data_IF_093205946948
#
_entry.id   IF_093205946948
#
_cell.length_a   1.000
_cell.length_b   1.000
_cell.length_c   1.000
_cell.angle_alpha   90.00
_cell.angle_beta   90.00
_cell.angle_gamma   90.00
#
_symmetry.space_group_name_H-M   'P 1'
#
loop_
_entity.id
_entity.type
_entity.pdbx_description
1 polymer ?
#
# COMPACT_ATOMS: atom_id res chain seq x y z
N UNK A 1 14.71 3.42 20.47
CA UNK A 1 13.36 3.17 20.87
C UNK A 1 13.04 3.01 19.77
N UNK A 2 11.93 1.34 19.35
CA UNK A 2 11.32 1.11 17.98
C UNK A 2 10.26 2.23 17.76
N UNK A 3 9.91 2.38 16.10
CA UNK A 3 8.78 3.59 16.07
C UNK A 3 7.62 2.88 16.62
N UNK A 4 6.37 3.59 16.80
CA UNK A 4 5.28 3.60 17.50
C UNK A 4 4.82 2.72 16.13
N UNK A 5 3.70 1.77 16.21
CA UNK A 5 2.75 1.06 15.28
C UNK A 5 2.11 1.98 14.93
N UNK A 6 1.66 1.88 13.37
CA UNK A 6 -0.23 2.42 13.24
C UNK A 6 -1.22 1.63 13.31
N UNK A 7 -1.95 1.98 13.72
CA UNK A 7 -3.55 1.26 13.35
C UNK A 7 -3.59 0.62 12.05
N UNK A 8 -4.69 0.18 11.85
CA UNK A 8 -5.22 -0.30 10.51
C UNK A 8 -6.07 0.54 9.88
N UNK A 9 -6.65 1.69 10.41
CA UNK A 9 -7.30 2.64 10.09
C UNK A 9 -6.27 3.79 9.11
N UNK A 10 -5.12 3.70 10.14
CA UNK A 10 -4.04 4.92 9.34
C UNK A 10 -3.27 3.64 8.63
N UNK A 11 -3.01 2.89 8.54
CA UNK A 11 -2.83 1.88 7.39
C UNK A 11 -3.45 2.15 6.14
N UNK A 12 -4.81 1.91 6.49
CA UNK A 12 -5.57 2.20 4.97
C UNK A 12 -5.33 3.78 4.58
N UNK A 13 -5.90 4.97 5.54
CA UNK A 13 -5.20 6.37 5.42
C UNK A 13 -4.22 6.33 3.76
N UNK A 14 -2.94 5.91 4.67
CA UNK A 14 -1.73 5.60 3.83
C UNK A 14 -2.02 5.01 2.13
N UNK A 15 -2.53 3.98 2.49
CA UNK A 15 -2.90 3.27 0.76
C UNK A 15 -4.06 3.95 0.23
N UNK A 16 -4.95 4.88 1.42
CA UNK A 16 -5.71 6.04 0.38
C UNK A 16 -4.79 6.83 -0.27
N UNK A 17 -3.91 7.27 0.28
CA UNK A 17 -3.39 8.48 -0.31
C UNK A 17 -2.31 8.58 -1.26
N UNK A 18 -1.97 7.27 -1.26
CA UNK A 18 -0.95 6.25 -2.82
C UNK A 18 -2.10 6.69 -3.71
N UNK A 19 -3.02 5.92 -3.49
CA UNK A 19 -3.99 5.11 -4.67
C UNK A 19 -4.93 6.16 -4.89
N UNK A 20 -4.92 7.00 -4.23
CA UNK A 20 -5.99 8.59 -4.56
C UNK A 20 -5.60 8.67 -6.33
N UNK A 21 -6.37 8.95 -7.02
CA UNK A 21 -5.94 9.36 -8.74
C UNK A 21 -5.78 10.97 -8.45
N UNK A 22 -6.18 11.80 -7.37
CA UNK A 22 -6.17 13.16 -7.19
C UNK A 22 -5.11 13.71 -6.41
N UNK A 23 -4.19 12.75 -5.71
CA UNK A 23 -3.42 13.07 -4.56
C UNK A 23 -1.84 13.59 -5.70
N UNK A 24 -1.04 14.55 -4.91
CA UNK A 24 0.03 14.77 -5.86
C UNK A 24 1.43 13.92 -5.63
N UNK A 25 2.33 13.95 -6.49
CA UNK A 25 3.27 13.55 -6.50
C UNK A 25 4.45 13.23 -5.52
N UNK A 26 3.97 14.47 -5.24
CA UNK A 26 5.18 14.71 -3.46
C UNK A 26 4.49 14.03 -2.88
N UNK A 27 2.88 14.12 -2.26
CA UNK A 27 2.39 13.06 -1.51
C UNK A 27 2.51 11.83 -1.43
N UNK A 28 2.59 11.76 -2.64
CA UNK A 28 2.59 9.57 -3.38
C UNK A 28 3.98 9.40 -2.83
N UNK A 29 5.02 10.56 -3.23
CA UNK A 29 6.59 9.99 -2.57
C UNK A 29 6.77 10.16 -1.61
N UNK A 30 6.05 10.97 -0.26
CA UNK A 30 6.55 10.87 0.56
C UNK A 30 5.89 9.79 1.36
N UNK A 31 4.74 9.18 0.60
CA UNK A 31 4.35 7.91 1.44
C UNK A 31 5.24 6.71 0.56
N UNK A 32 6.37 6.27 -0.12
CA UNK A 32 6.93 5.78 -1.00
C UNK A 32 8.13 5.11 -0.51
N UNK A 33 8.86 4.07 -0.05
CA UNK A 33 10.35 3.40 0.09
C UNK A 33 10.83 4.03 -0.95
N UNK A 34 11.07 3.83 -2.06
CA UNK A 34 11.48 4.45 -3.55
C UNK A 34 11.14 6.02 -3.80
N UNK A 35 9.95 6.76 -2.99
CA UNK A 35 10.32 8.32 -2.93
C UNK A 35 9.46 7.87 -4.64
N UNK A 36 9.80 9.60 -5.08
CA UNK A 36 9.78 9.88 -6.92
C UNK A 36 9.56 8.47 -7.50
N UNK A 37 10.50 7.58 -7.59
CA UNK A 37 10.85 6.17 -8.50
C UNK A 37 9.65 5.39 -8.78
N UNK A 38 8.83 5.36 -7.67
CA UNK A 38 7.50 4.71 -7.10
C UNK A 38 6.28 5.20 -7.86
N UNK A 39 6.32 6.02 -8.53
CA UNK A 39 5.06 6.95 -8.81
C UNK A 39 4.33 6.29 -9.90
N UNK A 40 4.89 6.12 -11.17
CA UNK A 40 4.63 5.13 -12.29
C UNK A 40 4.05 3.74 -11.93
N UNK A 41 4.23 3.33 -10.80
CA UNK A 41 4.03 1.83 -10.13
C UNK A 41 2.57 2.09 -9.38
N UNK A 42 2.57 3.24 -8.33
CA UNK A 42 1.30 3.11 -7.90
C UNK A 42 -0.20 4.04 -8.79
N UNK A 43 0.53 4.55 -9.33
CA UNK A 43 -0.59 5.61 -10.14
C UNK A 43 -1.25 4.70 -11.56
N UNK A 44 -0.19 3.47 -11.60
CA UNK A 44 -0.70 2.32 -12.66
C UNK A 44 -1.74 1.24 -11.60
N UNK A 45 -1.60 1.22 -10.00
CA UNK A 45 -2.25 0.42 -9.36
C UNK A 45 -3.64 1.01 -9.22
N UNK A 46 -3.63 2.35 -9.04
CA UNK A 46 -4.69 4.04 -8.95
C UNK A 46 -5.49 3.01 -9.76
N UNK A 47 -5.13 3.44 -10.76
CA UNK A 47 -5.56 3.10 -12.46
C UNK A 47 -6.57 1.79 -12.68
N UNK A 48 -5.97 1.20 -12.19
CA UNK A 48 -6.38 -0.35 -12.31
C UNK A 48 -7.69 -0.48 -11.35
N UNK A 49 -7.67 0.03 -10.19
CA UNK A 49 -8.53 0.20 -9.42
C UNK A 49 -9.57 0.82 -9.77
N UNK A 50 -9.19 1.50 -10.23
CA UNK A 50 -10.77 2.52 -11.24
C UNK A 50 -11.40 1.94 -12.32
N UNK A 51 -10.47 1.00 -12.79
CA UNK A 51 -10.66 0.34 -13.71
C UNK A 51 -11.99 -1.02 -13.34
N UNK A 52 -11.50 -1.68 -12.25
CA UNK A 52 -11.85 -2.66 -11.55
C UNK A 52 -13.56 -2.58 -10.92
N UNK A 53 -13.50 -1.04 -10.45
CA UNK A 53 -15.16 -0.87 -9.86
C UNK A 53 -15.72 -1.81 -8.86
N UNK A 54 -16.81 -1.32 -8.68
CA UNK A 54 -17.37 -2.09 -6.71
C UNK A 54 -17.03 -3.00 -6.83
N UNK A 55 -17.00 -4.14 -7.84
CA UNK A 55 -17.00 -5.57 -7.95
C UNK A 55 -15.33 -5.94 -6.71
N UNK A 56 -14.33 -4.82 -7.20
CA UNK A 56 -13.23 -5.46 -5.91
C UNK A 56 -12.99 -4.46 -5.10
N UNK A 57 -13.03 -4.41 -3.70
CA UNK A 57 -12.50 -3.70 -2.35
C UNK A 57 -11.67 -4.27 -1.83
N UNK A 58 -10.30 -3.51 -1.12
CA UNK A 58 -9.64 -3.93 -0.64
C UNK A 58 -9.66 -3.08 1.09
N UNK A 59 -8.68 -3.71 2.25
CA UNK A 59 -8.79 -3.53 3.62
C UNK A 59 -7.63 -3.55 4.38
N UNK A 60 -6.66 -2.94 4.97
CA UNK A 60 -5.62 -3.51 5.63
C UNK A 60 -6.51 -4.40 7.78
N UNK A 61 -6.08 -5.29 7.56
CA UNK A 61 -6.22 -5.70 8.81
C UNK A 61 -5.39 -6.02 9.57
N UNK A 62 -5.25 -6.50 10.61
CA UNK A 62 -4.50 -6.94 11.87
C UNK A 62 -4.04 -8.23 11.60
N UNK A 63 -2.81 -8.83 12.38
CA UNK A 63 -2.55 -8.08 13.30
C UNK A 63 -1.02 -7.30 12.54
N UNK A 64 -1.38 -6.11 13.05
CA UNK A 64 0.04 -5.28 13.09
C UNK A 64 1.20 -4.75 14.06
N UNK A 65 2.36 -5.75 13.53
CA UNK A 65 3.61 -5.89 14.15
C UNK A 65 4.59 -5.12 13.35
N UNK A 66 5.31 -4.33 14.90
CA UNK A 66 6.57 -3.88 14.27
C UNK A 66 7.66 -4.36 14.94
N UNK A 67 8.61 -4.46 14.10
CA UNK A 67 10.07 -5.13 14.29
C UNK A 67 11.32 -4.39 13.68
N UNK A 68 11.75 -3.81 14.81
CA UNK A 68 13.05 -2.61 14.32
C UNK A 68 12.51 -1.30 13.64
N UNK A 69 12.30 -1.41 12.04
CA UNK A 69 12.06 -0.34 11.09
C UNK A 69 11.12 -0.66 10.19
N UNK A 70 10.67 -2.12 10.49
CA UNK A 70 9.75 -2.63 9.34
C UNK A 70 8.34 -2.92 10.51
N UNK A 71 7.20 -2.25 9.91
CA UNK A 71 5.83 -2.45 10.02
C UNK A 71 5.37 -3.82 9.12
N UNK A 72 4.27 -4.37 9.97
CA UNK A 72 3.51 -5.39 8.90
C UNK A 72 2.06 -5.61 9.30
N UNK A 73 1.45 -5.63 8.19
CA UNK A 73 0.14 -6.08 8.31
C UNK A 73 -0.81 -6.94 7.03
N UNK A 74 -1.62 -6.82 7.14
CA UNK A 74 -2.44 -8.12 6.15
C UNK A 74 -3.24 -6.80 5.25
N UNK A 75 -3.33 -7.19 4.00
CA UNK A 75 -4.21 -5.96 3.23
C UNK A 75 -5.02 -7.84 2.72
N UNK A 76 -5.97 -7.23 3.01
CA UNK A 76 -7.35 -7.83 2.81
C UNK A 76 -8.17 -7.27 1.25
N UNK A 77 -8.15 -8.20 0.28
CA UNK A 77 -8.50 -8.12 -0.58
C UNK A 77 -9.86 -8.69 -1.16
N UNK A 78 -11.02 -8.11 -1.51
CA UNK A 78 -12.40 -8.55 -2.12
C UNK A 78 -12.44 -8.79 -3.43
N UNK A 79 -13.23 -9.44 -3.85
CA UNK A 79 -13.62 -10.08 -5.12
C UNK A 79 -14.85 -10.54 -5.27
N UNK A 80 -16.27 -10.17 -5.57
CA UNK A 80 -17.37 -10.61 -5.73
C UNK A 80 -17.71 -12.00 -7.00
N UNK A 81 -18.03 -12.84 -5.78
CA UNK A 81 -17.63 -14.31 -6.51
C UNK A 81 -16.62 -15.40 -5.73
N UNK A 82 -15.82 -14.24 -5.64
CA UNK A 82 -14.43 -15.25 -5.32
C UNK A 82 -13.78 -15.33 -3.71
N UNK A 83 -14.16 -14.33 -3.26
CA UNK A 83 -14.25 -13.94 -1.45
C UNK A 83 -13.15 -13.11 -1.50
N UNK A 84 -12.79 -13.50 -0.25
CA UNK A 84 -11.55 -12.33 0.69
C UNK A 84 -9.97 -13.66 0.47
N UNK A 85 -9.18 -12.63 0.42
CA UNK A 85 -8.12 -13.16 0.13
C UNK A 85 -7.00 -11.78 1.37
N UNK A 86 -6.07 -12.38 2.00
CA UNK A 86 -5.24 -11.78 3.03
C UNK A 86 -4.07 -12.17 2.28
N UNK A 87 -2.78 -11.28 2.49
CA UNK A 87 -1.91 -10.77 1.64
C UNK A 87 -0.27 -10.35 2.82
N UNK A 88 -0.03 -10.14 3.67
CA UNK A 88 1.33 -9.46 4.01
C UNK A 88 1.52 -8.25 3.27
N UNK A 89 1.54 -7.29 3.69
CA UNK A 89 2.11 -5.36 2.93
C UNK A 89 2.99 -4.98 4.54
N UNK A 90 3.91 -4.29 3.99
CA UNK A 90 5.07 -4.15 4.85
C UNK A 90 5.59 -2.45 4.34
N UNK A 91 6.07 -1.49 5.60
CA UNK A 91 6.49 -0.40 5.79
C UNK A 91 7.72 -0.39 6.33
N UNK A 92 8.65 0.77 5.96
CA UNK A 92 9.79 0.74 6.48
C UNK A 92 9.16 2.48 6.94
N UNK A 93 10.34 2.05 7.76
CA UNK A 93 10.56 3.39 9.23
C UNK A 93 11.11 4.38 8.39
N UNK A 94 11.05 5.82 7.58
CA UNK A 94 12.24 6.30 6.69
C UNK A 94 11.67 7.86 6.93
N UNK A 95 12.75 8.79 7.19
CA UNK A 95 12.46 10.08 7.84
C UNK A 95 11.96 10.59 8.45
N UNK A 96 11.29 9.60 9.31
CA UNK A 96 10.02 9.76 10.65
C UNK A 96 8.91 9.38 10.33
N UNK A 97 8.73 8.86 9.47
CA UNK A 97 7.38 8.33 8.71
C UNK A 97 7.37 6.46 8.39
N UNK A 98 6.13 6.51 8.32
CA UNK A 98 6.12 4.76 7.81
C UNK A 98 5.67 4.79 6.59
N UNK A 99 6.65 4.40 5.23
CA UNK A 99 6.75 4.26 3.76
C UNK A 99 6.20 3.02 3.53
N UNK A 100 5.41 2.69 2.54
CA UNK A 100 5.25 1.74 1.97
C UNK A 100 6.70 1.14 1.45
N UNK A 101 6.69 -0.45 1.63
CA UNK A 101 8.05 -0.83 1.41
C UNK A 101 7.91 -1.17 -0.20
N UNK A 102 9.14 -1.03 -0.91
CA UNK A 102 9.57 -1.11 -2.39
C UNK A 102 9.11 -2.77 -3.16
N UNK A 103 8.79 -3.86 -1.77
CA UNK A 103 8.21 -4.93 -2.06
C UNK A 103 6.62 -5.14 -2.04
N UNK A 104 6.35 -4.43 -0.88
CA UNK A 104 4.60 -4.41 -0.99
C UNK A 104 4.46 -3.50 -2.20
N UNK A 105 4.63 -2.20 -2.52
CA UNK A 105 4.48 -1.51 -3.58
C UNK A 105 4.41 -2.78 -5.27
N UNK A 106 5.50 -3.37 -5.48
CA UNK A 106 5.30 -4.18 -6.16
C UNK A 106 4.58 -5.44 -6.22
N UNK A 107 4.04 -5.68 -4.82
CA UNK A 107 3.40 -6.89 -4.62
C UNK A 107 1.51 -6.10 -5.34
N UNK A 108 1.48 -4.74 -4.68
CA UNK A 108 0.11 -4.10 -5.71
C UNK A 108 0.02 -4.13 -6.59
N UNK A 109 1.68 -3.40 -7.57
CA UNK A 109 1.68 -3.84 -9.07
C UNK A 109 1.51 -5.37 -9.09
N UNK A 110 1.58 -6.03 -9.30
CA UNK A 110 1.35 -7.77 -9.08
C UNK A 110 0.27 -8.10 -9.25
N UNK A 111 -0.58 -7.83 -8.46
CA UNK A 111 -2.22 -7.46 -7.61
C UNK A 111 -3.30 -6.70 -9.25
N UNK A 112 -2.46 -5.69 -9.48
CA UNK A 112 -3.36 -5.00 -10.88
C UNK A 112 -2.51 -5.52 -12.17
N UNK A 113 -2.05 -6.89 -12.37
CA UNK A 113 -1.16 -7.22 -13.27
C UNK A 113 -0.21 -6.38 -14.13
N UNK A 114 0.10 -5.72 -13.60
CA UNK A 114 1.16 -4.29 -13.63
C UNK A 114 2.55 -5.03 -13.42
N UNK A 115 3.78 -4.06 -14.26
CA UNK A 115 5.12 -4.17 -14.22
C UNK A 115 5.50 -3.53 -12.57
N UNK A 116 6.47 -3.70 -11.91
CA UNK A 116 6.87 -2.87 -11.01
C UNK A 116 7.78 -2.10 -11.29
N UNK A 117 7.82 -1.15 -11.41
CA UNK A 117 9.17 0.31 -11.90
C UNK A 117 9.69 0.96 -10.28
N UNK A 118 10.35 0.44 -9.81
CA UNK A 118 10.87 1.53 -8.65
C UNK A 118 12.48 1.72 -9.08
#
# INVERSE_FOLDING_TARGET
AAPAALSEQELVGKLNSLLDPGASDAAKGAELESGTAGLSTVNGVAQALGTAGPAYSWTVVGPVTVEGETMTAQLQTSLIGFGDRNSPVTWKWIDGTWKLSNESSCFLASQAMLPCNI
#
